data_IF_810604413336
#
_entry.id   IF_810604413336
#
_cell.length_a   1.000
_cell.length_b   1.000
_cell.length_c   1.000
_cell.angle_alpha   90.00
_cell.angle_beta   90.00
_cell.angle_gamma   90.00
#
_symmetry.space_group_name_H-M   'P 1'
#
loop_
_entity.id
_entity.type
_entity.pdbx_description
1 polymer ?
#
# COMPACT_ATOMS: atom_id res chain seq x y z
N UNK A 1 6.20 -36.43 0.30
CA UNK A 1 4.97 -35.57 0.44
C UNK A 1 5.13 -36.63 1.06
N UNK A 2 4.05 -36.22 2.28
CA UNK A 2 2.94 -37.56 3.05
C UNK A 2 3.52 -38.93 3.81
N UNK A 3 3.94 -38.81 4.62
CA UNK A 3 4.45 -40.51 5.25
C UNK A 3 3.62 -40.60 6.47
N UNK A 4 2.25 -40.02 6.86
CA UNK A 4 1.40 -40.25 7.82
C UNK A 4 1.98 -39.87 9.27
N UNK A 5 3.01 -39.13 9.81
CA UNK A 5 3.88 -38.53 10.82
C UNK A 5 2.91 -37.66 11.20
N UNK A 6 2.71 -36.88 12.44
CA UNK A 6 2.40 -35.64 12.64
C UNK A 6 3.21 -34.56 12.01
N UNK A 7 4.63 -35.20 12.58
CA UNK A 7 5.59 -33.55 11.36
C UNK A 7 5.61 -33.37 9.86
N UNK A 8 5.09 -34.47 9.38
CA UNK A 8 4.86 -34.16 7.68
C UNK A 8 3.46 -33.43 7.28
N UNK A 9 2.53 -34.16 8.50
CA UNK A 9 1.28 -33.50 8.45
C UNK A 9 0.89 -31.56 8.82
N UNK A 10 2.08 -31.24 9.16
CA UNK A 10 2.37 -29.98 9.91
C UNK A 10 3.80 -28.98 9.08
N UNK A 11 5.05 -30.16 8.35
CA UNK A 11 5.98 -29.24 7.54
C UNK A 11 5.37 -28.36 6.66
N UNK A 12 5.66 -27.40 6.50
CA UNK A 12 5.58 -26.71 5.29
C UNK A 12 3.79 -25.30 5.72
N UNK A 13 3.42 -25.83 6.30
CA UNK A 13 2.54 -25.31 6.76
C UNK A 13 2.54 -23.74 7.73
N UNK A 14 3.43 -23.54 8.55
CA UNK A 14 3.78 -22.15 9.08
C UNK A 14 3.43 -22.50 10.62
N UNK A 15 3.79 -21.25 11.45
CA UNK A 15 2.93 -21.78 12.83
C UNK A 15 1.67 -21.30 13.01
N UNK A 16 1.44 -20.82 11.62
CA UNK A 16 -0.53 -20.16 11.76
C UNK A 16 -0.96 -20.86 10.52
N UNK A 17 -0.65 -21.84 9.83
CA UNK A 17 -1.14 -21.81 8.59
C UNK A 17 -1.77 -20.85 7.42
N UNK A 18 -1.53 -19.18 8.43
CA UNK A 18 -1.86 -18.37 7.27
C UNK A 18 -1.15 -17.39 7.22
N UNK A 19 -0.14 -16.99 7.90
CA UNK A 19 0.82 -15.69 8.03
C UNK A 19 1.69 -15.38 6.89
N UNK A 20 2.34 -16.83 6.06
CA UNK A 20 3.15 -16.74 4.34
C UNK A 20 2.70 -16.08 3.70
N UNK A 21 1.68 -15.88 3.17
CA UNK A 21 0.72 -15.19 2.06
C UNK A 21 0.64 -13.66 2.43
N UNK A 22 0.59 -13.27 4.14
CA UNK A 22 0.38 -11.58 4.45
C UNK A 22 2.18 -11.19 4.68
N UNK A 23 3.19 -12.03 5.15
CA UNK A 23 4.00 -12.04 4.97
C UNK A 23 5.08 -11.33 4.03
N UNK A 24 4.69 -12.51 3.05
CA UNK A 24 5.22 -12.24 1.37
C UNK A 24 4.51 -11.03 0.90
N UNK A 25 3.32 -10.74 0.86
CA UNK A 25 2.92 -9.80 0.33
C UNK A 25 3.41 -8.46 0.90
N UNK A 26 3.76 -8.38 2.28
CA UNK A 26 4.23 -7.15 2.71
C UNK A 26 5.58 -6.96 2.36
N UNK A 27 6.46 -8.23 1.95
CA UNK A 27 7.69 -7.53 0.79
C UNK A 27 7.66 -7.30 -0.33
N UNK A 28 6.60 -8.22 -0.88
CA UNK A 28 6.48 -7.81 -2.48
C UNK A 28 5.99 -6.20 -2.41
N UNK A 29 5.11 -5.44 -1.51
CA UNK A 29 4.44 -4.27 -1.50
C UNK A 29 5.49 -3.67 -1.06
N UNK A 30 6.65 -3.60 0.10
CA UNK A 30 7.65 -2.95 0.59
C UNK A 30 8.66 -2.61 -0.62
N UNK A 31 9.08 -3.83 -1.21
CA UNK A 31 9.87 -3.35 -2.43
C UNK A 31 9.46 -2.84 -3.49
N UNK A 32 8.03 -2.97 -3.69
CA UNK A 32 7.06 -2.02 -4.90
C UNK A 32 7.07 -0.42 -4.43
N UNK A 33 7.18 -0.25 -2.94
CA UNK A 33 7.75 1.26 -2.58
C UNK A 33 8.78 1.59 -2.71
N UNK A 34 9.91 0.88 -2.84
CA UNK A 34 11.11 1.04 -2.69
C UNK A 34 11.32 1.93 -3.93
N UNK A 35 10.92 0.87 -5.00
CA UNK A 35 10.95 1.71 -6.08
C UNK A 35 9.91 2.70 -6.63
N UNK A 36 8.71 2.42 -6.60
CA UNK A 36 7.65 3.92 -6.56
C UNK A 36 8.28 4.94 -5.98
N UNK A 37 8.16 4.98 -4.45
CA UNK A 37 8.46 5.98 -3.91
C UNK A 37 10.11 6.64 -4.59
N UNK A 38 11.23 5.61 -4.64
CA UNK A 38 12.19 6.23 -5.63
C UNK A 38 11.66 7.09 -6.81
N UNK A 39 11.09 6.39 -7.52
CA UNK A 39 10.74 7.51 -9.02
C UNK A 39 10.20 8.99 -8.31
N UNK A 40 9.52 8.50 -7.57
CA UNK A 40 8.78 9.96 -7.32
C UNK A 40 9.95 11.00 -6.60
N UNK A 41 10.39 10.27 -5.14
CA UNK A 41 11.71 11.60 -5.39
C UNK A 41 12.32 11.95 -6.23
N UNK A 42 13.17 11.25 -7.12
CA UNK A 42 13.75 11.35 -7.81
C UNK A 42 12.78 12.61 -9.23
N UNK A 43 12.07 11.78 -9.63
CA UNK A 43 11.24 13.05 -10.49
C UNK A 43 10.92 14.17 -10.37
N UNK A 44 10.84 14.59 -8.86
CA UNK A 44 9.97 15.57 -8.09
C UNK A 44 11.61 16.50 -8.09
N UNK A 45 13.07 15.78 -7.83
CA UNK A 45 13.86 16.37 -7.75
C UNK A 45 14.40 17.04 -9.46
N UNK A 46 13.99 16.70 -10.01
CA UNK A 46 14.72 17.06 -11.46
C UNK A 46 13.46 17.95 -11.61
N UNK A 47 12.32 18.30 -10.91
CA UNK A 47 12.06 19.22 -11.66
C UNK A 47 12.86 20.51 -11.68
N UNK A 48 12.25 21.59 -12.16
CA UNK A 48 12.83 22.89 -12.67
C UNK A 48 12.18 23.66 -11.59
N UNK A 49 11.35 23.68 -11.30
CA UNK A 49 10.39 24.24 -10.07
C UNK A 49 9.43 24.27 -9.21
N UNK A 50 8.70 24.22 -8.50
CA UNK A 50 7.68 23.79 -7.13
C UNK A 50 6.12 24.44 -7.78
N UNK A 51 6.13 25.27 -8.44
CA UNK A 51 4.74 25.79 -8.82
C UNK A 51 3.60 24.96 -9.00
N UNK A 52 2.65 25.07 -8.30
CA UNK A 52 1.32 24.66 -8.53
C UNK A 52 0.76 24.43 -10.40
N UNK A 53 1.55 24.93 -11.12
CA UNK A 53 1.45 24.92 -12.81
C UNK A 53 2.24 23.84 -13.00
N UNK A 54 3.87 23.68 -12.35
CA UNK A 54 4.67 22.83 -13.38
C UNK A 54 4.39 21.44 -12.28
N UNK A 55 4.23 21.36 -11.16
CA UNK A 55 4.15 19.98 -10.58
C UNK A 55 2.21 19.46 -11.21
N UNK A 56 1.20 20.01 -11.45
CA UNK A 56 0.16 20.16 -11.53
C UNK A 56 0.67 19.78 -13.54
N UNK A 57 1.14 20.18 -14.22
CA UNK A 57 1.83 19.95 -15.65
C UNK A 57 2.61 18.45 -15.79
N UNK A 58 3.60 18.13 -14.50
CA UNK A 58 4.27 17.12 -14.48
C UNK A 58 3.48 15.88 -13.96
N UNK A 59 2.04 16.16 -13.12
CA UNK A 59 1.35 14.76 -13.15
C UNK A 59 0.47 14.86 -14.13
N UNK A 60 0.12 15.51 -15.49
CA UNK A 60 -0.31 15.40 -15.98
C UNK A 60 0.04 14.33 -17.66
N UNK A 61 1.30 13.74 -17.25
CA UNK A 61 2.15 13.26 -18.09
C UNK A 61 1.40 11.97 -17.51
N UNK A 62 1.68 10.81 -18.97
CA UNK A 62 1.27 9.73 -18.45
C UNK A 62 2.42 8.66 -17.57
N UNK A 63 3.52 9.08 -17.64
CA UNK A 63 4.80 7.99 -16.78
C UNK A 63 4.36 8.47 -15.39
N UNK A 64 4.03 9.64 -14.82
CA UNK A 64 3.81 10.18 -13.40
C UNK A 64 2.68 9.86 -12.96
N UNK A 65 1.67 10.15 -13.91
CA UNK A 65 0.13 9.87 -13.62
C UNK A 65 0.07 8.65 -13.38
N UNK A 66 0.63 7.25 -14.18
CA UNK A 66 0.22 5.98 -13.48
C UNK A 66 1.09 5.67 -12.26
N UNK A 67 2.43 6.22 -12.10
CA UNK A 67 2.98 5.81 -10.71
C UNK A 67 2.57 6.17 -9.60
N UNK A 68 1.77 7.86 -9.47
CA UNK A 68 0.96 8.14 -8.32
C UNK A 68 0.02 7.01 -8.43
N UNK A 69 -1.15 6.68 -9.51
CA UNK A 69 -1.69 5.89 -9.00
C UNK A 69 -1.37 4.26 -8.71
N UNK A 70 0.10 4.11 -9.23
CA UNK A 70 0.46 3.03 -8.36
C UNK A 70 1.02 3.19 -7.15
N UNK A 71 1.35 4.18 -6.77
CA UNK A 71 1.89 4.46 -5.41
C UNK A 71 0.72 4.44 -4.44
N UNK A 72 -0.38 5.14 -4.64
CA UNK A 72 -1.78 5.29 -4.37
C UNK A 72 -2.39 3.62 -3.37
N UNK A 73 -1.97 2.66 -4.50
CA UNK A 73 -2.51 1.37 -4.72
C UNK A 73 -1.67 0.87 -3.97
N UNK A 74 -0.34 0.71 -4.15
CA UNK A 74 0.39 0.11 -2.86
C UNK A 74 1.45 0.16 -1.90
N UNK A 75 1.26 1.94 -1.47
CA UNK A 75 1.35 2.08 -0.48
C UNK A 75 0.38 2.12 0.43
N UNK A 76 -0.67 2.72 0.53
CA UNK A 76 -2.15 2.18 1.40
C UNK A 76 -2.27 1.04 1.55
N UNK A 77 -2.22 -0.25 0.62
CA UNK A 77 -2.43 -1.56 0.47
C UNK A 77 -0.98 -1.81 1.82
N UNK A 78 0.32 -1.69 1.79
CA UNK A 78 1.27 -1.57 2.20
C UNK A 78 0.83 -1.22 3.83
N UNK A 79 0.72 0.00 3.68
CA UNK A 79 0.54 0.67 5.36
C UNK A 79 -0.54 0.37 5.79
N UNK A 80 -1.84 -0.44 5.51
CA UNK A 80 -3.00 -0.75 5.98
C UNK A 80 -2.44 -2.31 7.19
N UNK A 81 -1.46 -2.53 5.59
CA UNK A 81 -0.74 -4.30 6.94
C UNK A 81 0.17 -4.14 7.74
N UNK A 82 0.99 -3.36 7.21
CA UNK A 82 1.54 -2.97 8.85
C UNK A 82 0.85 -2.30 10.16
N UNK A 83 -0.13 -1.14 9.99
CA UNK A 83 -1.06 -1.56 10.36
C UNK A 83 -1.77 -1.87 11.58
N UNK A 84 -2.04 -2.80 10.42
CA UNK A 84 -2.85 -4.09 11.07
C UNK A 84 -2.46 -5.00 12.22
N UNK A 85 -0.66 -5.38 11.94
CA UNK A 85 -0.33 -5.84 12.59
C UNK A 85 0.18 -5.08 13.97
N UNK A 86 0.48 -4.02 13.94
CA UNK A 86 0.52 -2.99 14.90
C UNK A 86 -0.88 -3.16 15.91
N UNK A 87 -1.81 -2.78 15.53
CA UNK A 87 -3.01 -3.30 16.41
C UNK A 87 -3.45 -4.29 16.67
N UNK A 88 -2.64 -5.75 16.10
CA UNK A 88 -3.18 -6.83 16.80
C UNK A 88 -2.23 -7.19 17.76
N UNK A 89 -1.03 -6.31 17.78
CA UNK A 89 -0.28 -6.26 18.83
C UNK A 89 -0.41 -5.69 20.04
N UNK A 90 -0.91 -4.42 19.93
CA UNK A 90 -1.16 -3.12 20.95
C UNK A 90 -2.13 -2.92 21.39
N UNK A 91 -3.63 -3.37 20.71
CA UNK A 91 -4.87 -2.72 21.04
C UNK A 91 -6.06 -3.87 21.49
N UNK A 92 -5.84 -3.90 23.30
CA UNK A 92 -6.62 -4.88 23.73
C UNK A 92 -7.92 -5.03 24.29
N UNK A 93 -8.25 -3.67 24.21
CA UNK A 93 -10.36 -2.97 24.36
C UNK A 93 -10.68 -3.60 23.70
N UNK A 94 -12.09 -4.57 23.69
CA UNK A 94 -12.51 -4.81 22.91
C UNK A 94 -13.31 -3.90 21.53
N UNK A 95 -13.78 -2.56 22.54
CA UNK A 95 -14.35 -1.81 21.73
C UNK A 95 -13.47 -0.67 20.62
N UNK A 96 -12.26 -0.47 21.60
CA UNK A 96 -11.73 -0.13 20.28
C UNK A 96 -10.46 -0.49 19.40
N UNK A 97 -10.86 -1.98 19.56
CA UNK A 97 -10.25 -2.99 18.68
C UNK A 97 -11.26 -2.65 17.55
N UNK A 98 -12.68 -2.84 17.47
CA UNK A 98 -13.14 -3.08 16.53
C UNK A 98 -13.52 -1.73 15.54
N UNK A 99 -13.37 -0.45 16.29
CA UNK A 99 -13.44 0.91 15.61
C UNK A 99 -11.66 0.95 14.95
N UNK A 100 -10.97 0.31 15.67
CA UNK A 100 -9.40 0.80 14.63
C UNK A 100 -9.20 -0.56 13.40
N UNK A 101 -10.10 -1.32 13.82
CA UNK A 101 -10.06 -2.53 12.47
C UNK A 101 -10.85 -2.29 11.32
N UNK A 102 -12.03 -1.36 11.99
CA UNK A 102 -12.36 -0.54 10.90
C UNK A 102 -12.15 0.45 10.10
N UNK A 103 -11.45 1.63 10.61
CA UNK A 103 -10.48 2.50 10.22
C UNK A 103 -9.49 2.01 9.37
N UNK A 104 -8.28 0.94 9.76
CA UNK A 104 -7.57 0.49 9.24
C UNK A 104 -8.02 0.09 7.61
N UNK A 105 -8.95 -0.55 7.94
CA UNK A 105 -9.32 -0.88 6.41
C UNK A 105 -10.32 0.11 5.37
N UNK A 106 -10.87 1.02 6.11
CA UNK A 106 -11.69 2.46 5.30
C UNK A 106 -10.44 3.14 4.96
N UNK A 107 -10.17 3.63 5.50
CA UNK A 107 -9.11 5.04 5.89
C UNK A 107 -8.19 5.02 4.84
N UNK A 108 -7.26 4.07 4.47
CA UNK A 108 -6.67 3.73 3.51
C UNK A 108 -7.28 3.45 1.80
N UNK A 109 -8.11 2.90 1.85
CA UNK A 109 -9.16 2.83 0.56
C UNK A 109 -9.83 4.14 0.29
N UNK A 110 -10.50 4.97 0.84
CA UNK A 110 -11.24 6.06 0.97
C UNK A 110 -9.49 7.27 0.16
N UNK A 111 -8.79 7.12 1.14
CA UNK A 111 -7.62 7.72 0.66
C UNK A 111 -6.60 7.72 -1.09
N UNK A 112 -6.83 6.00 -1.07
CA UNK A 112 -6.52 5.48 -2.49
C UNK A 112 -7.24 6.25 -3.40
N UNK A 113 -8.59 5.43 -3.48
CA UNK A 113 -9.84 5.90 -4.31
C UNK A 113 -10.00 7.88 -4.80
N UNK A 114 -9.53 8.50 -3.39
CA UNK A 114 -9.42 10.20 -3.42
C UNK A 114 -8.15 10.61 -4.06
N UNK A 115 -7.45 9.74 -3.97
CA UNK A 115 -6.01 10.59 -4.44
C UNK A 115 -5.92 9.71 -6.25
N UNK A 116 -6.61 8.81 -6.53
CA UNK A 116 -6.83 8.11 -7.55
C UNK A 116 -7.72 9.08 -8.67
N UNK A 117 -8.74 9.25 -8.24
CA UNK A 117 -9.45 10.05 -9.05
C UNK A 117 -9.13 11.73 -9.47
N UNK A 118 -7.94 12.65 -8.21
CA UNK A 118 -7.60 13.17 -8.20
C UNK A 118 -6.69 13.03 -9.23
N UNK A 119 -5.87 12.02 -9.34
CA UNK A 119 -4.49 12.42 -10.88
C UNK A 119 -5.30 11.64 -12.07
N UNK A 120 -6.65 11.24 -11.88
CA UNK A 120 -7.22 11.05 -13.22
C UNK A 120 -8.02 11.86 -13.91
N UNK A 121 -8.29 12.81 -13.26
CA UNK A 121 -8.92 14.27 -13.43
C UNK A 121 -7.90 14.67 -14.15
N UNK A 122 -6.57 15.36 -13.45
CA UNK A 122 -5.55 16.12 -14.25
C UNK A 122 -5.34 15.37 -14.97
N UNK A 123 -4.86 13.93 -15.24
CA UNK A 123 -4.34 13.47 -16.38
C UNK A 123 -5.11 13.53 -17.74
N UNK A 124 -6.27 12.93 -17.70
CA UNK A 124 -7.43 13.19 -18.46
C UNK A 124 -8.00 14.88 -18.80
N UNK A 125 -7.52 15.88 -18.55
CA UNK A 125 -7.79 17.17 -18.77
C UNK A 125 -9.16 17.82 -18.07
N UNK A 126 -9.91 17.30 -16.93
CA UNK A 126 -11.11 17.53 -16.34
C UNK A 126 -10.84 18.51 -15.24
N UNK A 127 -9.91 19.05 -15.25
CA UNK A 127 -9.03 20.04 -13.57
C UNK A 127 -8.81 21.24 -14.30
#
# INVERSE_FOLDING_TARGET
MGNGTSIGRVRGLGSSHQGTHHWLTSRITAVGNLVLITFLIVSLALLPEYSFATVRGWVARPLPSIALILIMINTFTHARMGVQVMLEDYVHEEGTKIAAWLLVNIVPFAAAAFGILSVLRIALGGA
#
